data_IF_862964683821
#
_entry.id   IF_862964683821
#
_cell.length_a   1.000
_cell.length_b   1.000
_cell.length_c   1.000
_cell.angle_alpha   90.00
_cell.angle_beta   90.00
_cell.angle_gamma   90.00
#
_symmetry.space_group_name_H-M   'P 1'
#
loop_
_entity.id
_entity.type
_entity.pdbx_description
1 polymer ?
#
# COMPACT_ATOMS: atom_id res chain seq x y z
N UNK A 1 2.15 -20.72 -4.34
CA UNK A 1 2.06 -21.86 -4.36
C UNK A 1 0.45 -22.21 -4.00
N UNK A 2 -0.20 -21.85 -3.14
CA UNK A 2 -1.65 -22.08 -2.95
C UNK A 2 -2.33 -22.39 -3.91
N UNK A 3 -2.33 -20.72 -4.73
CA UNK A 3 -3.38 -20.67 -5.23
C UNK A 3 -3.49 -21.68 -7.00
N UNK A 4 -2.23 -22.16 -7.36
CA UNK A 4 -2.31 -23.70 -7.98
C UNK A 4 -2.63 -24.99 -7.98
N UNK A 5 -2.92 -25.23 -6.51
CA UNK A 5 -3.68 -25.94 -5.67
C UNK A 5 -5.23 -25.90 -5.65
N UNK A 6 -5.85 -24.93 -5.87
CA UNK A 6 -6.85 -24.48 -5.70
C UNK A 6 -7.61 -24.73 -6.87
N UNK A 7 -7.04 -24.33 -8.58
CA UNK A 7 -7.30 -24.10 -9.68
C UNK A 7 -7.28 -25.59 -10.15
N UNK A 8 -6.27 -26.53 -9.41
CA UNK A 8 -6.23 -27.71 -10.29
C UNK A 8 -7.71 -28.82 -9.25
N UNK A 9 -7.98 -28.26 -8.13
CA UNK A 9 -8.81 -28.99 -7.72
C UNK A 9 -10.66 -29.02 -8.25
N UNK A 10 -10.89 -27.32 -8.73
CA UNK A 10 -12.05 -26.79 -9.31
C UNK A 10 -11.75 -27.80 -10.88
N UNK A 11 -10.85 -27.17 -11.84
CA UNK A 11 -10.60 -27.68 -13.22
C UNK A 11 -11.29 -29.12 -12.87
N UNK A 12 -10.30 -30.22 -11.63
CA UNK A 12 -10.94 -31.67 -11.77
C UNK A 12 -12.13 -32.28 -11.65
N UNK A 13 -13.00 -30.92 -10.53
CA UNK A 13 -14.13 -31.52 -10.41
C UNK A 13 -15.20 -31.00 -11.10
N UNK A 14 -14.67 -30.33 -11.93
CA UNK A 14 -15.16 -29.81 -13.70
C UNK A 14 -15.78 -30.78 -14.16
N UNK A 15 -14.51 -31.16 -14.40
CA UNK A 15 -13.88 -32.13 -15.71
C UNK A 15 -14.99 -33.44 -15.43
N UNK A 16 -14.52 -34.05 -14.18
CA UNK A 16 -15.26 -35.33 -13.08
C UNK A 16 -16.84 -35.28 -13.52
N UNK A 17 -17.43 -34.14 -13.78
CA UNK A 17 -18.78 -34.09 -13.43
C UNK A 17 -19.18 -33.87 -15.21
N UNK A 18 -18.57 -33.45 -16.08
CA UNK A 18 -18.66 -33.29 -17.35
C UNK A 18 -19.09 -34.79 -17.75
N UNK A 19 -17.68 -35.50 -17.86
CA UNK A 19 -17.35 -37.00 -18.03
C UNK A 19 -18.24 -37.79 -17.42
N UNK A 20 -19.48 -37.65 -15.71
CA UNK A 20 -20.23 -38.14 -15.60
C UNK A 20 -21.41 -37.98 -16.57
N UNK A 21 -22.02 -36.82 -16.67
CA UNK A 21 -22.62 -36.39 -17.63
C UNK A 21 -22.78 -37.09 -18.74
N UNK A 22 -21.63 -36.84 -19.54
CA UNK A 22 -21.64 -37.34 -20.63
C UNK A 22 -21.62 -39.22 -20.76
N UNK A 23 -21.25 -39.96 -19.76
CA UNK A 23 -21.60 -41.35 -19.76
C UNK A 23 -22.65 -41.60 -19.28
N UNK A 24 -23.88 -41.20 -18.59
CA UNK A 24 -24.84 -41.22 -18.40
C UNK A 24 -25.66 -40.89 -19.94
N UNK A 25 -25.53 -40.00 -20.82
CA UNK A 25 -25.95 -39.31 -22.28
C UNK A 25 -25.62 -40.98 -22.69
N UNK A 26 -24.32 -41.20 -22.96
CA UNK A 26 -23.55 -42.32 -24.06
C UNK A 26 -24.76 -43.77 -23.63
N UNK A 27 -24.73 -43.90 -22.05
CA UNK A 27 -25.50 -44.88 -21.82
C UNK A 27 -27.15 -44.52 -22.20
N UNK A 28 -28.00 -43.66 -22.20
CA UNK A 28 -29.09 -43.73 -22.65
C UNK A 28 -29.30 -43.85 -23.71
N UNK A 29 -28.75 -43.26 -24.20
CA UNK A 29 -28.55 -43.36 -26.14
C UNK A 29 -28.22 -45.10 -26.46
N UNK A 30 -27.77 -45.66 -25.91
CA UNK A 30 -27.45 -46.68 -26.51
C UNK A 30 -28.46 -47.70 -25.76
N UNK A 31 -29.33 -47.84 -24.48
CA UNK A 31 -29.94 -48.61 -24.44
C UNK A 31 -31.66 -48.27 -25.39
N UNK A 32 -32.11 -47.22 -25.77
CA UNK A 32 -33.37 -47.33 -26.55
C UNK A 32 -32.81 -46.43 -27.74
N UNK A 33 -32.87 -47.19 -29.07
CA UNK A 33 -32.34 -47.10 -31.05
C UNK A 33 -34.04 -46.59 -30.59
N UNK A 34 -34.55 -45.53 -30.50
CA UNK A 34 -35.99 -44.69 -31.42
C UNK A 34 -35.23 -43.55 -32.16
N UNK A 35 -35.95 -43.20 -33.18
CA UNK A 35 -35.37 -41.64 -34.05
C UNK A 35 -35.88 -40.90 -33.00
N UNK A 36 -37.25 -41.14 -32.02
CA UNK A 36 -37.68 -40.23 -31.44
C UNK A 36 -36.76 -39.45 -30.54
N UNK A 37 -35.99 -40.33 -29.99
CA UNK A 37 -34.92 -40.10 -28.41
C UNK A 37 -33.84 -38.81 -28.97
N UNK A 38 -33.49 -38.66 -30.33
CA UNK A 38 -32.27 -38.00 -30.81
C UNK A 38 -32.68 -36.55 -30.32
N UNK A 39 -33.53 -36.02 -30.48
CA UNK A 39 -34.07 -34.89 -30.58
C UNK A 39 -33.75 -34.25 -28.95
N UNK A 40 -34.35 -35.77 -28.08
CA UNK A 40 -34.16 -35.12 -26.71
C UNK A 40 -32.40 -35.36 -25.92
N UNK A 41 -31.54 -36.22 -26.80
CA UNK A 41 -30.33 -36.45 -26.73
C UNK A 41 -29.55 -34.98 -27.55
N UNK A 42 -30.11 -34.23 -28.27
CA UNK A 42 -29.46 -33.02 -29.04
C UNK A 42 -29.60 -31.91 -28.13
N UNK A 43 -30.77 -31.87 -27.49
CA UNK A 43 -31.30 -31.07 -26.64
C UNK A 43 -30.60 -31.10 -25.29
N UNK A 44 -30.47 -32.57 -25.10
CA UNK A 44 -29.44 -32.47 -23.65
C UNK A 44 -28.34 -31.90 -23.42
N UNK A 45 -27.41 -32.50 -24.88
CA UNK A 45 -26.12 -32.13 -25.08
C UNK A 45 -26.01 -30.79 -25.53
N UNK A 46 -27.12 -29.54 -26.69
CA UNK A 46 -26.86 -28.36 -26.14
C UNK A 46 -26.94 -27.44 -25.35
N UNK A 47 -27.74 -28.07 -23.95
CA UNK A 47 -28.05 -27.53 -22.34
C UNK A 47 -26.89 -27.63 -22.18
N UNK A 48 -26.32 -29.07 -21.79
CA UNK A 48 -24.66 -28.80 -20.99
C UNK A 48 -23.63 -28.00 -21.88
N UNK A 49 -23.96 -28.11 -22.98
CA UNK A 49 -22.89 -27.43 -23.92
C UNK A 49 -23.26 -25.36 -23.79
N UNK A 50 -24.18 -25.25 -23.51
CA UNK A 50 -24.31 -23.31 -23.31
C UNK A 50 -24.20 -23.19 -21.65
N UNK A 51 -24.52 -24.20 -20.96
CA UNK A 51 -24.04 -24.42 -19.47
C UNK A 51 -22.44 -24.32 -19.18
N UNK A 52 -21.93 -25.19 -20.06
CA UNK A 52 -20.10 -25.04 -19.82
C UNK A 52 -19.86 -24.12 -20.16
N UNK A 53 -20.19 -23.33 -21.32
CA UNK A 53 -19.67 -22.19 -21.54
C UNK A 53 -20.36 -20.74 -21.39
N UNK A 54 -21.53 -20.93 -20.60
CA UNK A 54 -21.99 -19.77 -19.83
C UNK A 54 -20.74 -19.52 -18.50
N UNK A 55 -20.69 -20.63 -17.77
CA UNK A 55 -19.52 -21.08 -16.64
C UNK A 55 -18.55 -20.31 -16.63
N UNK A 56 -17.63 -21.42 -18.44
CA UNK A 56 -16.66 -20.76 -18.82
C UNK A 56 -15.81 -19.49 -18.83
N UNK A 57 -17.51 -18.56 -19.22
CA UNK A 57 -17.18 -16.80 -19.39
C UNK A 57 -16.93 -16.30 -18.01
N UNK A 58 -18.01 -16.82 -17.20
CA UNK A 58 -17.88 -16.13 -16.03
C UNK A 58 -16.71 -16.43 -15.44
N UNK A 59 -16.14 -17.88 -15.22
CA UNK A 59 -14.90 -18.02 -14.81
C UNK A 59 -13.91 -17.15 -15.59
N UNK A 60 -13.64 -16.79 -16.79
CA UNK A 60 -12.68 -16.23 -17.50
C UNK A 60 -12.80 -14.71 -17.09
N UNK A 61 -14.08 -13.94 -16.89
CA UNK A 61 -14.61 -12.79 -16.25
C UNK A 61 -13.91 -12.63 -14.78
N UNK A 62 -13.97 -13.51 -14.00
CA UNK A 62 -13.73 -13.35 -12.53
C UNK A 62 -12.00 -13.43 -12.48
N UNK A 63 -11.50 -14.03 -13.61
CA UNK A 63 -9.93 -13.99 -13.48
C UNK A 63 -9.43 -12.56 -14.12
N UNK A 64 -9.82 -12.01 -14.77
CA UNK A 64 -9.87 -10.80 -15.46
C UNK A 64 -9.34 -9.68 -14.36
N UNK A 65 -10.97 -9.92 -13.95
CA UNK A 65 -11.46 -8.88 -12.61
C UNK A 65 -10.03 -8.69 -11.39
N UNK A 66 -9.80 -10.22 -10.99
CA UNK A 66 -8.55 -10.63 -10.23
C UNK A 66 -7.30 -10.34 -10.75
N UNK A 67 -6.93 -10.48 -12.10
CA UNK A 67 -5.70 -9.90 -12.24
C UNK A 67 -5.39 -8.70 -12.84
N UNK A 68 -6.90 -7.61 -13.10
CA UNK A 68 -6.85 -6.22 -13.11
C UNK A 68 -6.44 -5.46 -12.09
N UNK A 69 -7.21 -6.07 -10.99
CA UNK A 69 -6.98 -5.24 -9.69
C UNK A 69 -5.77 -5.84 -8.85
N UNK A 70 -5.22 -6.91 -9.01
CA UNK A 70 -4.05 -7.09 -8.52
C UNK A 70 -2.83 -6.28 -9.47
N UNK A 71 -2.76 -6.18 -10.95
CA UNK A 71 -1.74 -5.27 -11.57
C UNK A 71 -1.74 -3.95 -10.59
N UNK A 72 -3.04 -3.33 -10.58
CA UNK A 72 -2.84 -1.94 -10.31
C UNK A 72 -2.67 -1.90 -8.50
N UNK A 73 -3.16 -2.52 -7.69
CA UNK A 73 -2.66 -2.76 -6.71
C UNK A 73 -0.70 -3.15 -6.76
N UNK A 74 -0.57 -4.08 -7.36
CA UNK A 74 1.08 -4.04 -7.36
C UNK A 74 1.65 -2.56 -7.66
N UNK A 75 1.08 -1.67 -8.85
CA UNK A 75 1.61 -0.81 -9.66
C UNK A 75 1.79 -0.01 -8.30
N UNK A 76 0.39 0.40 -7.71
CA UNK A 76 0.26 1.29 -6.48
C UNK A 76 1.69 1.19 -5.38
N UNK A 77 1.49 -0.50 -5.02
CA UNK A 77 2.73 -0.62 -4.16
C UNK A 77 4.27 -0.14 -5.11
N UNK A 78 4.73 -0.25 -5.99
CA UNK A 78 5.70 -0.33 -6.55
C UNK A 78 6.12 1.32 -6.76
N UNK A 79 5.59 2.63 -6.91
CA UNK A 79 5.38 3.97 -6.81
C UNK A 79 5.48 4.40 -5.45
N UNK A 80 4.97 3.80 -4.43
CA UNK A 80 5.05 4.06 -2.93
C UNK A 80 6.33 3.61 -2.74
N UNK A 81 6.96 2.41 -3.13
CA UNK A 81 8.94 2.48 -2.65
C UNK A 81 9.19 3.40 -3.39
N UNK A 82 8.96 3.65 -4.65
CA UNK A 82 9.54 4.61 -5.35
C UNK A 82 9.50 5.74 -4.88
N UNK A 83 8.64 6.15 -4.49
CA UNK A 83 8.49 7.32 -3.73
C UNK A 83 8.74 8.05 -2.46
N UNK A 84 8.88 7.14 -1.38
CA UNK A 84 9.59 6.80 -0.26
C UNK A 84 11.31 7.01 -0.59
N UNK A 85 11.69 5.81 -1.90
CA UNK A 85 13.07 5.80 -2.27
C UNK A 85 14.04 7.14 -2.79
N UNK A 86 12.58 7.80 -3.63
CA UNK A 86 12.89 9.54 -3.96
C UNK A 86 13.25 10.35 -3.02
N UNK A 87 12.34 10.54 -2.16
CA UNK A 87 12.65 11.26 -0.83
C UNK A 87 13.39 10.99 -0.18
N UNK A 88 13.90 9.83 0.15
CA UNK A 88 15.49 9.73 1.12
C UNK A 88 16.48 9.58 0.41
N UNK A 89 16.43 10.18 -1.12
CA UNK A 89 17.75 10.54 -2.19
C UNK A 89 17.44 12.28 -2.35
N UNK A 90 16.28 12.42 -2.14
CA UNK A 90 16.44 14.17 -2.18
C UNK A 90 16.38 14.34 -3.84
N UNK A 91 15.56 13.22 -4.41
CA UNK A 91 15.14 13.54 -6.05
C UNK A 91 13.60 14.17 -6.22
N UNK A 92 13.61 15.24 -5.64
CA UNK A 92 12.31 16.09 -5.98
C UNK A 92 11.86 16.08 -7.40
N UNK A 93 12.24 15.58 -8.52
CA UNK A 93 12.46 15.91 -9.91
C UNK A 93 11.01 14.46 -10.26
N UNK A 94 11.64 13.53 -9.50
CA UNK A 94 10.97 12.03 -9.69
C UNK A 94 9.96 11.77 -8.37
N UNK A 95 9.81 12.68 -7.35
CA UNK A 95 8.97 12.90 -6.45
C UNK A 95 7.63 13.59 -7.29
N UNK A 96 8.25 14.92 -7.84
CA UNK A 96 6.68 15.64 -8.41
C UNK A 96 6.77 14.97 -9.79
N UNK A 97 7.40 14.16 -10.55
CA UNK A 97 6.65 13.04 -11.41
C UNK A 97 5.60 12.05 -11.08
N UNK A 98 6.01 11.33 -9.78
CA UNK A 98 4.98 10.48 -9.45
C UNK A 98 3.75 11.18 -8.51
N UNK A 99 3.94 11.88 -8.59
CA UNK A 99 3.05 12.95 -7.74
C UNK A 99 1.70 13.58 -8.57
N UNK A 100 2.55 14.26 -9.70
CA UNK A 100 1.83 14.25 -11.05
C UNK A 100 0.77 13.30 -11.36
N UNK A 101 1.28 11.96 -11.90
CA UNK A 101 0.60 10.81 -12.33
C UNK A 101 -0.65 10.06 -11.36
N UNK A 102 0.07 9.77 -10.19
CA UNK A 102 -0.89 8.87 -9.01
C UNK A 102 -1.70 10.11 -8.30
N UNK A 103 -1.50 11.48 -8.61
CA UNK A 103 -2.27 12.42 -7.40
C UNK A 103 -2.22 12.88 -5.76
N UNK A 104 -2.68 13.66 -5.68
CA UNK A 104 -1.68 13.93 -4.00
C UNK A 104 -2.35 13.45 -3.30
N UNK A 105 -2.63 11.83 -3.23
CA UNK A 105 -3.88 10.99 -2.37
C UNK A 105 -2.23 9.92 -1.55
N UNK A 106 -1.29 9.83 -2.71
CA UNK A 106 -0.36 8.45 -2.62
C UNK A 106 1.00 8.66 -1.10
N UNK A 107 0.72 9.35 -0.31
CA UNK A 107 1.48 9.86 0.65
C UNK A 107 1.13 9.09 1.56
N UNK A 108 0.77 7.97 1.89
CA UNK A 108 0.24 6.61 2.75
C UNK A 108 1.74 5.98 2.92
N UNK A 109 1.31 5.30 4.33
CA UNK A 109 2.27 4.50 4.97
C UNK A 109 3.15 3.16 4.42
N UNK A 110 4.27 3.04 3.84
CA UNK A 110 4.45 1.64 3.67
C UNK A 110 4.42 0.55 4.74
N UNK A 111 4.85 -0.25 4.64
CA UNK A 111 4.54 -1.81 5.37
C UNK A 111 5.25 -1.51 6.95
N UNK A 112 5.94 -0.45 7.19
CA UNK A 112 6.82 -0.07 8.30
C UNK A 112 5.91 1.25 9.01
N UNK A 113 4.64 1.17 8.28
CA UNK A 113 3.96 3.12 9.24
C UNK A 113 4.70 4.29 9.00
N UNK A 114 5.82 4.05 7.64
CA UNK A 114 6.51 5.56 7.53
C UNK A 114 6.08 5.27 6.51
N UNK A 115 5.48 6.79 6.33
CA UNK A 115 5.26 8.07 5.13
C UNK A 115 6.53 8.53 4.25
N UNK A 116 6.24 8.87 3.34
CA UNK A 116 7.50 9.86 2.33
C UNK A 116 8.20 10.48 3.54
N UNK A 117 7.45 11.26 3.95
CA UNK A 117 8.26 12.59 4.81
C UNK A 117 9.34 11.87 6.35
N UNK A 118 9.24 10.69 6.61
CA UNK A 118 9.48 9.60 6.95
C UNK A 118 10.99 9.27 6.91
N UNK A 119 11.18 9.16 5.44
CA UNK A 119 12.10 8.92 4.61
C UNK A 119 13.02 10.11 4.28
N UNK A 120 12.18 11.62 4.05
CA UNK A 120 13.01 12.16 3.53
C UNK A 120 14.10 13.05 4.99
N UNK A 121 13.07 13.01 6.00
CA UNK A 121 14.33 13.19 7.11
C UNK A 121 15.32 12.03 7.12
N UNK A 122 15.03 10.78 7.53
CA UNK A 122 16.43 10.17 7.65
C UNK A 122 17.27 9.92 6.26
N UNK A 123 16.81 10.66 4.96
CA UNK A 123 17.62 11.07 4.26
C UNK A 123 18.21 12.78 4.64
N UNK A 124 17.86 13.69 5.33
CA UNK A 124 18.36 15.04 5.15
C UNK A 124 17.63 15.58 4.21
N UNK A 125 16.91 15.25 3.42
CA UNK A 125 16.56 15.59 2.21
C UNK A 125 15.90 16.30 1.98
N UNK A 126 16.44 17.87 2.15
CA UNK A 126 15.31 19.35 2.50
C UNK A 126 14.31 19.57 1.24
N UNK A 127 14.65 19.50 0.34
CA UNK A 127 14.15 19.88 -1.03
C UNK A 127 12.73 18.91 -1.08
N UNK A 128 13.26 17.99 -0.91
CA UNK A 128 12.11 16.27 -0.82
C UNK A 128 10.80 17.27 -0.05
N UNK A 129 11.33 17.52 1.67
CA UNK A 129 11.11 17.91 2.70
C UNK A 129 10.07 18.76 2.02
N UNK A 130 10.33 19.70 2.15
CA UNK A 130 9.98 21.02 1.55
C UNK A 130 9.03 21.26 0.19
N UNK A 131 9.27 20.55 -0.88
CA UNK A 131 8.00 19.94 -1.72
C UNK A 131 7.02 19.10 -1.11
N UNK A 132 7.28 18.07 -0.15
CA UNK A 132 6.27 17.10 -0.04
C UNK A 132 5.33 17.82 1.26
N UNK A 133 5.56 19.18 1.85
CA UNK A 133 4.79 19.81 2.95
C UNK A 133 4.64 21.03 2.08
N UNK A 134 4.81 21.74 1.14
CA UNK A 134 3.99 22.30 0.11
C UNK A 134 2.81 21.58 -0.71
N UNK A 135 2.87 20.74 -0.92
CA UNK A 135 1.88 19.65 -1.69
C UNK A 135 0.91 18.96 -1.02
N UNK A 136 1.23 19.05 1.08
CA UNK A 136 0.42 18.62 1.95
C UNK A 136 -0.79 20.30 2.23
N UNK A 137 -0.15 21.60 2.09
CA UNK A 137 -0.01 23.08 1.80
C UNK A 137 -1.52 22.73 0.96
N UNK A 138 -0.97 22.37 -0.54
CA UNK A 138 -1.83 22.87 -0.97
C UNK A 138 -3.21 22.12 -1.09
N UNK A 139 -3.03 20.65 -0.89
CA UNK A 139 -4.52 19.55 -1.00
C UNK A 139 -5.59 20.50 0.70
N UNK A 140 -4.57 21.10 1.68
CA UNK A 140 -5.29 21.56 2.33
C UNK A 140 -6.34 22.99 1.93
N UNK A 141 -5.72 24.06 1.16
CA UNK A 141 -6.76 24.76 1.19
C UNK A 141 -7.49 24.80 -0.34
N UNK A 142 -7.78 23.48 -0.50
CA UNK A 142 -8.75 22.94 -1.45
C UNK A 142 -9.75 22.23 -0.33
N UNK A 143 -10.72 22.80 0.52
CA UNK A 143 -11.51 22.63 1.35
C UNK A 143 -12.79 21.91 0.51
N UNK A 144 -12.93 20.24 0.86
CA UNK A 144 -14.27 19.56 0.83
C UNK A 144 -13.83 17.96 1.39
N UNK A 145 -14.06 17.61 2.12
CA UNK A 145 -14.10 16.58 3.11
C UNK A 145 -14.06 15.04 1.57
N UNK A 146 -12.73 15.02 0.91
CA UNK A 146 -12.26 13.82 0.41
C UNK A 146 -11.82 12.37 1.34
N UNK A 147 -13.26 12.02 1.50
CA UNK A 147 -12.73 10.44 2.07
C UNK A 147 -11.78 9.74 1.68
N UNK A 148 -10.25 9.41 2.14
CA UNK A 148 -9.26 8.84 1.55
C UNK A 148 -7.91 9.63 1.63
N UNK A 149 -8.07 10.80 1.70
CA UNK A 149 -7.18 11.58 1.64
C UNK A 149 -6.11 11.24 3.30
N UNK A 150 -4.74 11.33 3.26
CA UNK A 150 -4.02 11.19 4.35
C UNK A 150 -3.48 12.47 4.50
N UNK A 151 -4.42 13.74 5.66
CA UNK A 151 -4.14 15.19 5.46
C UNK A 151 -3.47 15.15 6.95
N UNK A 152 -2.57 14.53 7.35
CA UNK A 152 -1.48 14.63 8.13
C UNK A 152 -0.09 13.43 8.16
N UNK A 153 0.50 14.42 7.25
CA UNK A 153 1.78 13.28 6.87
C UNK A 153 2.56 13.83 7.95
N UNK A 154 2.84 15.29 8.60
CA UNK A 154 3.29 15.69 9.12
C UNK A 154 3.39 14.89 10.67
N UNK A 155 2.25 14.55 11.21
CA UNK A 155 2.28 14.04 12.40
C UNK A 155 1.84 12.31 12.40
N UNK A 156 1.67 11.93 11.08
CA UNK A 156 1.48 10.44 10.91
C UNK A 156 2.52 9.53 12.03
N UNK A 157 2.24 8.43 12.35
CA UNK A 157 3.22 7.70 13.30
C UNK A 157 3.43 6.10 12.60
N UNK A 158 4.90 6.02 12.57
CA UNK A 158 5.06 4.81 12.05
C UNK A 158 4.70 4.08 13.28
N UNK A 159 5.45 2.70 12.98
CA UNK A 159 4.67 1.38 13.87
C UNK A 159 5.08 1.34 15.11
N UNK A 160 6.46 2.27 15.65
CA UNK A 160 7.11 2.61 16.61
C UNK A 160 6.48 4.07 17.06
N UNK A 161 5.34 4.56 16.48
CA UNK A 161 4.85 5.87 17.21
C UNK A 161 5.50 7.07 16.74
N UNK A 162 6.69 7.26 16.06
CA UNK A 162 7.23 7.83 15.63
C UNK A 162 6.90 8.89 14.98
N UNK A 163 6.33 9.88 14.40
CA UNK A 163 6.72 11.20 13.57
C UNK A 163 7.73 11.65 13.08
N UNK A 164 7.44 12.11 11.87
CA UNK A 164 8.80 12.42 11.03
C UNK A 164 9.64 13.89 12.07
N UNK A 165 9.17 14.37 13.23
CA UNK A 165 9.49 15.03 13.97
C UNK A 165 10.47 14.59 15.23
N UNK A 166 9.72 13.23 15.42
CA UNK A 166 10.80 12.51 16.52
C UNK A 166 11.55 11.95 15.74
N UNK A 167 11.44 11.64 14.15
CA UNK A 167 12.84 10.84 13.88
C UNK A 167 13.66 12.02 13.57
N UNK A 168 13.55 13.02 13.19
CA UNK A 168 14.63 14.27 13.20
C UNK A 168 15.08 14.57 14.55
N UNK A 169 14.52 14.77 15.90
CA UNK A 169 14.89 14.76 16.95
C UNK A 169 16.05 13.13 17.52
N UNK A 170 15.56 11.94 17.19
CA UNK A 170 16.34 11.04 17.86
C UNK A 170 17.98 11.02 17.06
N UNK A 171 17.15 11.69 16.02
CA UNK A 171 18.92 11.73 14.41
C UNK A 171 19.74 12.49 15.26
N UNK A 172 19.40 13.69 16.30
CA UNK A 172 20.27 14.24 16.80
C UNK A 172 20.94 13.66 18.10
N UNK A 173 19.97 12.69 18.89
CA UNK A 173 20.32 12.14 20.02
C UNK A 173 20.94 10.73 20.10
N UNK A 174 20.35 10.15 18.49
CA UNK A 174 21.71 9.07 18.11
C UNK A 174 22.90 9.72 17.48
N UNK A 175 23.05 11.00 17.45
CA UNK A 175 24.54 11.92 17.14
C UNK A 175 24.66 11.72 15.39
N UNK A 176 23.38 10.79 15.04
CA UNK A 176 23.05 10.94 13.14
C UNK A 176 23.46 12.15 12.50
N UNK A 177 22.97 13.18 13.18
CA UNK A 177 22.74 14.88 13.05
C UNK A 177 23.36 15.19 14.38
N UNK A 178 24.67 16.63 14.03
CA UNK A 178 24.83 17.83 14.72
C UNK A 178 23.83 19.05 15.16
N UNK A 179 23.14 19.13 14.07
CA UNK A 179 22.05 20.44 14.61
C UNK A 179 20.52 19.33 14.23
N UNK A 180 19.81 20.74 14.35
CA UNK A 180 18.24 20.91 14.81
C UNK A 180 17.89 21.25 13.39
N UNK A 181 18.67 21.43 12.11
CA UNK A 181 18.20 22.07 10.65
C UNK A 181 16.90 21.18 10.12
N UNK A 182 16.89 20.07 10.10
CA UNK A 182 16.08 18.88 9.70
C UNK A 182 14.37 19.42 10.57
N UNK A 183 15.05 19.33 12.04
CA UNK A 183 14.04 19.30 12.88
C UNK A 183 13.26 21.19 12.68
N UNK A 184 13.86 21.83 12.68
CA UNK A 184 13.68 23.55 12.52
C UNK A 184 13.03 23.62 10.73
N UNK A 185 13.06 22.79 10.07
CA UNK A 185 12.38 23.04 8.75
C UNK A 185 11.02 22.43 8.83
N UNK A 186 11.33 20.86 9.62
CA UNK A 186 9.47 20.75 10.00
C UNK A 186 8.79 21.68 10.55
N UNK A 187 8.95 22.29 11.99
CA UNK A 187 8.71 23.33 12.62
C UNK A 187 8.31 24.56 11.70
N UNK A 188 9.21 25.02 11.16
CA UNK A 188 9.24 26.33 9.91
C UNK A 188 7.99 26.55 9.37
N UNK A 189 7.32 25.18 9.14
CA UNK A 189 6.65 25.30 8.43
C UNK A 189 5.06 25.24 9.12
N UNK A 190 4.50 26.97 8.78
CA UNK A 190 3.67 26.72 9.42
C UNK A 190 1.95 26.82 9.14
N UNK A 191 1.83 25.57 8.32
CA UNK A 191 0.64 25.42 7.52
C UNK A 191 0.14 24.27 8.46
N UNK A 192 0.89 23.44 8.83
CA UNK A 192 0.57 22.56 9.80
C UNK A 192 1.01 22.06 11.32
N UNK A 193 0.87 23.24 12.08
CA UNK A 193 1.49 22.60 13.10
C UNK A 193 1.53 21.33 14.00
N UNK A 194 3.13 21.40 14.28
CA UNK A 194 3.53 19.90 14.92
C UNK A 194 2.46 19.64 15.94
N UNK A 195 2.10 17.94 16.31
CA UNK A 195 1.73 17.87 17.93
C UNK A 195 2.11 17.26 18.79
N UNK A 196 2.49 18.10 19.37
CA UNK A 196 3.59 18.53 21.20
C UNK A 196 3.42 17.17 21.33
N UNK A 197 2.24 16.60 21.68
CA UNK A 197 1.35 15.70 22.64
C UNK A 197 1.35 14.73 22.09
N UNK A 198 1.39 14.01 21.14
CA UNK A 198 2.09 13.07 20.29
C UNK A 198 3.15 12.09 21.21
N UNK A 199 3.03 11.15 21.20
CA UNK A 199 3.94 10.02 22.15
C UNK A 199 4.50 8.69 21.39
N UNK A 200 5.87 9.02 20.88
CA UNK A 200 6.12 7.22 20.61
C UNK A 200 5.58 5.92 21.60
N UNK A 201 6.22 4.55 20.95
CA UNK A 201 5.60 3.53 21.89
C UNK A 201 6.72 3.71 23.12
N UNK A 202 7.98 4.81 23.39
CA UNK A 202 8.28 4.69 24.55
C UNK A 202 8.18 6.00 25.54
N UNK A 203 6.67 6.59 25.36
CA UNK A 203 6.00 7.41 26.02
C UNK A 203 6.52 8.80 25.82
N UNK A 204 7.83 8.84 24.83
CA UNK A 204 8.31 10.65 24.48
C UNK A 204 7.51 11.10 23.97
N UNK A 205 7.77 12.26 24.36
CA UNK A 205 7.25 13.55 23.30
C UNK A 205 8.31 13.97 22.30
N UNK A 206 7.59 15.13 21.48
CA UNK A 206 8.66 15.93 20.84
C UNK A 206 9.32 16.99 22.07
N UNK A 207 8.58 17.67 23.16
CA UNK A 207 9.42 18.90 24.19
C UNK A 207 10.16 17.83 25.01
N UNK A 208 10.08 16.74 24.81
CA UNK A 208 11.16 15.99 25.85
C UNK A 208 12.26 15.22 25.12
N UNK A 209 12.25 14.27 23.54
CA UNK A 209 13.16 14.72 22.76
C UNK A 209 13.80 15.67 22.54
N UNK A 210 13.30 16.56 22.46
CA UNK A 210 13.99 18.07 22.41
C UNK A 210 14.92 18.74 23.21
N UNK A 211 14.37 18.96 24.23
CA UNK A 211 15.46 18.95 25.48
C UNK A 211 16.22 17.85 25.79
N UNK A 212 16.14 16.58 25.57
CA UNK A 212 17.13 15.63 25.71
C UNK A 212 18.46 15.99 24.55
N UNK A 213 17.92 16.09 22.96
CA UNK A 213 18.86 16.42 22.19
C UNK A 213 19.75 17.46 22.34
N UNK A 214 18.80 19.08 22.80
CA UNK A 214 19.50 19.90 23.79
C UNK A 214 20.90 20.11 24.26
N UNK A 215 20.40 18.68 25.31
CA UNK A 215 20.83 17.95 26.76
C UNK A 215 22.50 17.75 26.00
N UNK A 216 22.40 16.91 24.83
CA UNK A 216 23.79 16.15 24.52
C UNK A 216 24.48 17.12 23.92
N UNK A 217 23.66 17.89 22.74
CA UNK A 217 24.61 19.29 22.12
C UNK A 217 25.28 20.14 22.52
N UNK A 218 24.77 20.56 23.74
CA UNK A 218 25.65 21.49 25.11
C UNK A 218 26.69 20.43 25.60
N UNK A 219 26.59 19.47 25.28
CA UNK A 219 28.04 18.62 26.19
C UNK A 219 27.45 18.30 27.72
N UNK A 220 26.62 18.25 27.79
CA UNK A 220 25.77 18.09 29.74
C UNK A 220 25.48 16.62 29.57
N UNK A 221 25.12 15.85 28.25
CA UNK A 221 24.96 14.42 28.53
C UNK A 221 25.39 14.01 27.35
N UNK A 222 25.92 12.66 27.82
CA UNK A 222 26.35 11.89 26.66
C UNK A 222 25.43 11.15 25.76
N UNK A 223 25.43 11.07 24.52
CA UNK A 223 24.82 10.42 23.93
C UNK A 223 24.54 8.92 23.79
N UNK A 224 23.54 8.51 24.59
CA UNK A 224 22.97 7.36 24.55
C UNK A 224 23.12 6.66 23.42
N UNK A 225 24.41 5.55 23.37
CA UNK A 225 23.84 4.57 21.65
C UNK A 225 22.36 3.41 22.06
N UNK A 226 21.33 4.44 21.64
CA UNK A 226 20.25 3.59 21.80
C UNK A 226 20.27 2.49 20.93
N UNK A 227 19.81 1.36 20.95
CA UNK A 227 19.45 0.49 20.23
C UNK A 227 18.68 0.87 18.97
N UNK A 228 19.62 0.43 17.52
CA UNK A 228 18.57 0.72 16.65
C UNK A 228 17.63 0.14 16.40
N UNK A 229 16.48 0.49 16.03
CA UNK A 229 15.17 -0.37 15.79
C UNK A 229 15.18 -0.54 13.89
#
# INVERSE_FOLDING_TARGET
MQQNQYQAAVGRSELHAAIKFLFIIGWAIYGEYREENYSRALAALLLTWLFLSYNQEKNLQQQQYQRTTERETNTILEDRISLCKAARSNDADKIEGILRRRGKVFIGAGASGKNALHFAVKGQAFAAINFLLDVQADINTHRGEVKGLVPDILNHQDENGNTPAHLALLDVIEGVTEDFKVFDELVGNTLVPINDSLQNNLGQTIPELRKEAEEILSGNKASTSRPQF
#
